data_IF_519994578663
#
_entry.id   IF_519994578663
#
_cell.length_a   1.000
_cell.length_b   1.000
_cell.length_c   1.000
_cell.angle_alpha   90.00
_cell.angle_beta   90.00
_cell.angle_gamma   90.00
#
_symmetry.space_group_name_H-M   'P 1'
#
loop_
_entity.id
_entity.type
_entity.pdbx_description
1 polymer ?
#
# COMPACT_ATOMS: atom_id res chain seq x y z
N UNK A 1 14.72 26.59 -15.93
CA UNK A 1 14.37 26.74 -14.73
C UNK A 1 14.22 24.99 -14.02
N UNK A 2 15.12 25.19 -13.34
CA UNK A 2 15.59 23.75 -12.50
C UNK A 2 14.53 23.93 -11.63
N UNK A 3 13.50 22.85 -11.37
CA UNK A 3 12.57 22.69 -10.03
C UNK A 3 13.64 21.73 -9.23
N UNK A 4 14.12 22.71 -8.11
CA UNK A 4 15.21 21.81 -6.99
C UNK A 4 13.48 20.79 -6.20
N UNK A 5 14.12 19.22 -6.59
CA UNK A 5 13.06 18.34 -5.88
C UNK A 5 13.27 19.06 -4.58
N UNK A 6 12.13 18.66 -3.42
CA UNK A 6 12.45 18.49 -2.09
C UNK A 6 12.86 17.22 -1.87
N UNK A 7 13.53 17.50 -0.83
CA UNK A 7 13.43 15.48 -0.27
C UNK A 7 12.70 15.52 0.50
N UNK A 8 11.84 14.72 0.45
CA UNK A 8 11.03 14.42 1.53
C UNK A 8 10.74 13.83 2.63
N UNK A 9 12.17 13.11 2.67
CA UNK A 9 12.58 12.60 4.21
C UNK A 9 12.72 13.76 5.25
N UNK A 10 13.13 14.75 4.34
CA UNK A 10 13.45 16.01 5.44
C UNK A 10 12.21 17.08 5.51
N UNK A 11 10.73 16.71 5.29
CA UNK A 11 9.78 17.17 5.40
C UNK A 11 8.96 16.78 6.35
N UNK A 12 8.01 17.88 7.06
CA UNK A 12 7.07 17.31 8.07
C UNK A 12 6.12 18.46 7.96
N UNK A 13 5.26 17.34 7.73
CA UNK A 13 3.67 18.51 8.07
C UNK A 13 3.06 18.24 9.25
N UNK A 14 3.23 20.10 10.09
CA UNK A 14 2.89 20.07 11.08
C UNK A 14 1.38 20.43 11.37
N UNK A 15 0.41 20.56 10.27
CA UNK A 15 -1.03 20.90 10.19
C UNK A 15 -1.48 20.07 11.00
N UNK A 16 -2.37 20.43 11.98
CA UNK A 16 -3.08 19.30 12.46
C UNK A 16 -3.95 18.70 11.92
N UNK A 17 -4.52 19.03 11.11
CA UNK A 17 -5.96 18.92 9.68
C UNK A 17 -4.86 17.47 8.78
N UNK A 18 -4.02 18.13 8.33
CA UNK A 18 -3.71 17.06 7.32
C UNK A 18 -2.54 16.02 7.95
N UNK A 19 -1.89 16.28 9.12
CA UNK A 19 -1.03 15.66 9.65
C UNK A 19 -2.00 14.12 10.38
N UNK A 20 -3.35 14.67 10.63
CA UNK A 20 -4.61 13.39 11.10
C UNK A 20 -4.68 12.78 9.81
N UNK A 21 -5.36 13.26 8.88
CA UNK A 21 -5.15 12.39 7.60
C UNK A 21 -4.01 11.60 7.21
N UNK A 22 -2.76 11.87 7.09
CA UNK A 22 -1.64 10.89 7.23
C UNK A 22 -1.08 9.88 8.31
N UNK A 23 -1.75 10.09 9.86
CA UNK A 23 -1.65 9.34 10.75
C UNK A 23 -2.57 8.42 10.25
N UNK A 24 -4.05 8.63 10.14
CA UNK A 24 -4.94 8.31 9.63
C UNK A 24 -4.56 6.31 8.63
N UNK A 25 -3.91 7.67 7.46
CA UNK A 25 -3.62 6.59 6.84
C UNK A 25 -2.64 5.31 6.68
N UNK A 26 -1.72 6.06 7.39
CA UNK A 26 -0.45 5.46 7.86
C UNK A 26 -0.99 3.98 9.01
N UNK A 27 -1.58 4.59 9.75
CA UNK A 27 -1.87 3.56 11.19
C UNK A 27 -3.27 2.47 10.75
N UNK A 28 -4.06 3.01 10.10
CA UNK A 28 -5.15 2.07 10.05
C UNK A 28 -5.42 1.90 8.41
N UNK A 29 -5.56 2.75 7.26
CA UNK A 29 -5.85 2.73 5.94
C UNK A 29 -4.73 1.62 5.44
N UNK A 30 -3.25 1.71 5.89
CA UNK A 30 -2.60 0.87 4.66
C UNK A 30 -2.93 -0.33 5.10
N UNK A 31 -2.79 -0.75 6.59
CA UNK A 31 -2.69 -2.01 7.33
C UNK A 31 -4.10 -2.73 6.50
N UNK A 32 -5.23 -1.91 6.79
CA UNK A 32 -6.53 -2.59 6.61
C UNK A 32 -6.31 -3.12 5.11
N UNK A 33 -5.98 -2.31 4.43
CA UNK A 33 -5.72 -2.06 2.66
C UNK A 33 -5.21 -3.71 2.06
N UNK A 34 -3.87 -3.75 3.32
CA UNK A 34 -3.12 -5.09 2.90
C UNK A 34 -3.59 -6.21 3.21
N UNK A 35 -4.60 -5.94 4.50
CA UNK A 35 -5.03 -7.58 4.51
C UNK A 35 -6.45 -7.44 4.19
N UNK A 36 -7.11 -6.67 2.95
CA UNK A 36 -8.09 -7.17 1.64
C UNK A 36 -7.66 -7.41 0.69
N UNK A 37 -6.22 -6.53 0.54
CA UNK A 37 -5.65 -7.13 -1.15
C UNK A 37 -5.30 -8.90 -1.03
N UNK A 38 -4.81 -8.95 0.76
CA UNK A 38 -4.76 -10.38 0.83
C UNK A 38 -6.02 -11.33 1.19
N UNK A 39 -6.83 -11.09 0.96
CA UNK A 39 -8.45 -11.29 1.39
C UNK A 39 -8.20 -12.10 2.63
N UNK A 40 -7.67 -11.39 3.65
CA UNK A 40 -8.35 -11.60 5.06
C UNK A 40 -9.38 -10.90 5.88
N UNK A 41 -9.91 -10.17 5.30
CA UNK A 41 -11.43 -9.30 5.86
C UNK A 41 -12.22 -10.26 5.46
N UNK A 42 -13.28 -10.54 6.41
CA UNK A 42 -14.11 -11.76 6.58
C UNK A 42 -15.32 -10.96 5.78
N UNK A 43 -15.71 -9.84 6.18
CA UNK A 43 -16.83 -9.49 5.90
C UNK A 43 -16.62 -8.62 4.67
N UNK A 44 -15.20 -8.55 3.88
CA UNK A 44 -15.21 -8.42 2.48
C UNK A 44 -15.06 -9.03 1.32
N UNK A 45 -15.78 -8.59 0.17
CA UNK A 45 -15.74 -9.48 -0.96
C UNK A 45 -14.15 -9.74 -1.22
N UNK A 46 -14.00 -10.67 -1.69
CA UNK A 46 -12.66 -10.99 -2.08
C UNK A 46 -11.76 -10.22 -3.04
N UNK A 47 -10.36 -9.81 -2.85
CA UNK A 47 -9.84 -8.85 -3.73
C UNK A 47 -9.45 -9.77 -4.94
N UNK A 48 -8.13 -10.63 -4.35
CA UNK A 48 -7.36 -11.60 -4.75
C UNK A 48 -6.18 -11.13 -5.73
N UNK A 49 -5.78 -9.81 -5.19
CA UNK A 49 -5.02 -8.90 -6.06
C UNK A 49 -3.54 -9.66 -5.50
N UNK A 50 -3.76 -10.13 -4.42
CA UNK A 50 -2.47 -10.86 -4.30
C UNK A 50 -1.91 -12.04 -4.93
N UNK A 51 -3.05 -12.40 -4.77
CA UNK A 51 -3.49 -14.33 -4.96
C UNK A 51 -3.00 -14.42 -6.87
N UNK A 52 -3.63 -13.05 -7.37
CA UNK A 52 -3.08 -13.25 -8.88
C UNK A 52 -1.32 -13.26 -9.14
N UNK A 53 -0.78 -12.38 -8.44
CA UNK A 53 0.60 -11.99 -8.79
C UNK A 53 1.35 -13.81 -7.74
N UNK A 54 0.78 -14.43 -7.26
CA UNK A 54 1.22 -15.65 -7.08
C UNK A 54 1.18 -16.52 -7.90
N UNK A 55 -0.25 -16.67 -8.44
CA UNK A 55 -0.61 -17.51 -9.72
C UNK A 55 0.19 -17.82 -11.20
N UNK A 56 0.28 -16.19 -11.00
CA UNK A 56 1.64 -15.62 -12.34
C UNK A 56 2.67 -15.99 -12.17
N UNK A 57 3.07 -16.18 -10.65
CA UNK A 57 4.52 -16.07 -10.60
C UNK A 57 4.90 -17.94 -10.05
N UNK A 58 3.49 -18.59 -10.20
CA UNK A 58 3.85 -20.18 -10.44
C UNK A 58 4.16 -20.80 -9.13
N UNK A 59 3.64 -19.94 -8.12
CA UNK A 59 3.50 -20.18 -6.61
C UNK A 59 3.12 -20.50 -5.66
N UNK A 60 1.41 -20.63 -6.87
CA UNK A 60 -0.21 -21.11 -6.76
C UNK A 60 -0.63 -21.73 -8.04
N UNK A 61 -1.30 -22.52 -7.84
CA UNK A 61 -2.71 -22.56 -8.87
C UNK A 61 -3.91 -22.25 -8.54
N UNK A 62 -4.98 -21.63 -9.68
CA UNK A 62 -5.63 -21.11 -9.91
C UNK A 62 -5.91 -20.25 -11.05
N UNK A 63 -7.25 -19.75 -11.38
CA UNK A 63 -7.17 -18.96 -12.25
C UNK A 63 -7.14 -17.38 -11.50
N UNK A 64 -7.25 -16.60 -12.57
CA UNK A 64 -7.48 -14.92 -12.24
C UNK A 64 -8.92 -15.01 -11.63
N UNK A 65 -9.19 -13.77 -10.73
CA UNK A 65 -10.18 -13.13 -10.37
C UNK A 65 -9.72 -11.65 -10.23
N UNK A 66 -10.84 -11.52 -10.49
CA UNK A 66 -11.68 -9.71 -10.09
C UNK A 66 -11.53 -8.57 -11.61
N UNK A 67 -11.24 -7.66 -11.60
CA UNK A 67 -11.01 -6.60 -12.25
C UNK A 67 -9.85 -6.50 -13.52
N UNK A 68 -9.86 -6.50 -14.82
CA UNK A 68 -8.71 -6.26 -15.58
C UNK A 68 -7.58 -5.51 -15.01
N UNK A 69 -7.76 -4.23 -13.92
CA UNK A 69 -7.04 -3.50 -13.77
C UNK A 69 -6.60 -4.14 -12.12
N UNK A 70 -6.64 -5.02 -11.33
CA UNK A 70 -6.25 -5.29 -9.90
C UNK A 70 -5.47 -5.43 -9.56
N UNK A 71 -3.99 -5.37 -10.59
CA UNK A 71 -2.51 -5.58 -10.40
C UNK A 71 -2.53 -3.51 -10.03
N UNK A 72 -3.39 -2.39 -10.53
CA UNK A 72 -3.66 -1.55 -9.92
C UNK A 72 -3.44 -1.25 -8.51
N UNK A 73 -4.23 -1.71 -7.73
CA UNK A 73 -4.56 -1.85 -6.27
C UNK A 73 -3.16 -1.98 -5.31
N UNK A 74 -2.63 -3.17 -6.04
CA UNK A 74 -1.01 -3.03 -5.23
C UNK A 74 -0.09 -2.08 -5.99
N UNK A 75 -0.55 -1.71 -6.75
CA UNK A 75 0.71 -0.63 -7.12
C UNK A 75 0.47 0.56 -6.60
N UNK A 76 -0.61 0.90 -6.28
CA UNK A 76 -1.13 2.03 -5.52
C UNK A 76 -0.69 1.64 -4.08
N UNK A 77 -1.38 0.32 -3.63
CA UNK A 77 -0.97 0.84 -2.17
C UNK A 77 0.66 0.52 -2.18
N UNK A 78 1.56 -0.09 -2.77
CA UNK A 78 3.06 0.43 -2.69
C UNK A 78 3.60 1.82 -2.71
N UNK A 79 2.81 2.53 -3.46
CA UNK A 79 2.86 3.76 -3.45
C UNK A 79 2.53 4.48 -2.19
N UNK A 80 1.37 4.57 -1.90
CA UNK A 80 1.20 4.95 -0.38
C UNK A 80 2.24 4.59 0.57
N UNK A 81 2.62 3.36 0.56
CA UNK A 81 3.48 2.45 2.08
C UNK A 81 5.05 3.33 1.32
N UNK A 82 5.22 3.74 0.31
CA UNK A 82 6.81 4.46 -0.15
C UNK A 82 6.33 5.56 0.39
N UNK A 83 5.67 6.66 0.07
CA UNK A 83 5.01 7.66 0.85
C UNK A 83 5.11 7.96 2.01
N UNK A 84 4.63 7.23 3.29
CA UNK A 84 4.12 6.50 4.25
C UNK A 84 5.69 6.81 5.00
N UNK A 85 6.11 5.54 4.71
CA UNK A 85 7.99 5.54 5.06
C UNK A 85 8.88 6.94 4.96
N UNK A 86 8.97 7.39 3.58
CA UNK A 86 9.67 8.71 3.28
C UNK A 86 9.59 9.55 5.27
N UNK A 87 8.13 9.78 5.50
CA UNK A 87 7.68 10.48 6.54
C UNK A 87 8.05 10.20 8.11
N UNK A 88 7.75 8.62 8.09
CA UNK A 88 8.28 8.07 9.42
C UNK A 88 8.57 6.41 8.76
N UNK A 89 10.00 6.33 8.79
CA UNK A 89 10.33 4.89 8.66
C UNK A 89 10.06 3.81 9.31
N UNK A 90 9.55 2.55 8.57
CA UNK A 90 8.92 1.52 9.28
C UNK A 90 9.35 0.32 9.33
N UNK A 91 10.16 -0.34 9.72
CA UNK A 91 10.97 -1.76 9.42
C UNK A 91 9.92 -2.94 9.01
N UNK A 92 8.61 -2.91 9.36
CA UNK A 92 7.88 -4.03 9.17
C UNK A 92 7.24 -3.80 8.52
N UNK A 93 6.66 -2.56 8.11
CA UNK A 93 6.14 -2.14 7.19
C UNK A 93 7.10 -2.47 5.37
N UNK A 94 8.29 -2.06 6.07
CA UNK A 94 9.39 -2.52 4.76
C UNK A 94 9.54 -3.72 4.64
N UNK A 95 9.44 -4.59 5.13
CA UNK A 95 9.60 -5.98 5.67
C UNK A 95 8.42 -6.35 4.37
N UNK A 96 7.21 -5.97 4.26
CA UNK A 96 5.84 -6.67 3.82
C UNK A 96 5.87 -5.94 2.83
N UNK A 97 6.28 -4.95 2.37
CA UNK A 97 6.14 -4.68 0.64
C UNK A 97 6.91 -5.46 -0.06
N UNK A 98 7.82 -6.02 0.48
CA UNK A 98 8.29 -7.27 -0.66
C UNK A 98 7.53 -8.73 -1.08
#
# INVERSE_FOLDING_TARGET
MSIMEADLHNLKINDPFLGQYQRLVRDVVIPYQWDALNDRVAEAEPSHAITNFRIAAGLEEGEFYGMVFQDSDVAKWLEAVAWSLCQKPDAELEKNRR
#
